data_IF_969375913542
#
_entry.id   IF_969375913542
#
_cell.length_a   1.000
_cell.length_b   1.000
_cell.length_c   1.000
_cell.angle_alpha   90.00
_cell.angle_beta   90.00
_cell.angle_gamma   90.00
#
_symmetry.space_group_name_H-M   'P 1'
#
loop_
_entity.id
_entity.type
_entity.pdbx_description
1 polymer ?
#
# COMPACT_ATOMS: atom_id res chain seq x y z
N UNK A 1 -19.79 2.32 5.09
CA UNK A 1 -18.78 2.70 4.41
C UNK A 1 -18.64 4.12 4.23
N UNK A 2 -17.48 4.47 4.90
CA UNK A 2 -17.73 6.03 4.87
C UNK A 2 -16.91 6.30 3.40
N UNK A 3 -16.93 7.27 2.77
CA UNK A 3 -16.13 8.06 1.68
C UNK A 3 -14.94 8.01 2.49
N UNK A 4 -13.75 6.95 1.25
CA UNK A 4 -12.55 6.49 1.50
C UNK A 4 -11.87 8.45 1.81
N UNK A 5 -11.14 8.45 2.71
CA UNK A 5 -10.72 9.86 2.46
C UNK A 5 -9.55 10.49 1.35
N UNK A 6 -9.55 10.96 0.71
CA UNK A 6 -8.75 11.40 -0.63
C UNK A 6 -7.98 11.54 0.20
N UNK A 7 -6.57 10.65 0.04
CA UNK A 7 -5.53 10.38 0.23
C UNK A 7 -4.75 11.17 -0.21
N UNK A 8 -4.04 12.38 0.45
CA UNK A 8 -3.17 13.03 -0.32
C UNK A 8 -1.77 13.75 0.46
N UNK A 9 -1.68 12.82 1.31
CA UNK A 9 -0.46 13.19 2.19
C UNK A 9 -0.27 11.87 1.86
N UNK A 10 0.97 11.38 2.32
CA UNK A 10 2.18 10.53 2.99
C UNK A 10 1.30 9.71 4.44
N UNK A 11 1.03 10.61 5.05
CA UNK A 11 0.73 9.97 6.56
C UNK A 11 -0.94 9.77 5.99
N UNK A 12 -1.65 10.39 5.57
CA UNK A 12 -2.65 9.30 5.15
C UNK A 12 -3.08 8.01 4.26
N UNK A 13 -1.73 8.23 3.60
CA UNK A 13 -1.65 7.32 3.01
C UNK A 13 -1.57 5.55 4.09
N UNK A 14 -0.86 6.20 5.04
CA UNK A 14 -0.09 4.95 5.86
C UNK A 14 -1.67 4.89 7.01
N UNK A 15 -2.14 5.86 7.86
CA UNK A 15 -3.51 5.63 7.49
C UNK A 15 -4.81 5.27 7.31
N UNK A 16 -5.37 5.16 6.03
CA UNK A 16 -6.10 4.17 4.92
C UNK A 16 -5.25 3.25 5.17
N UNK A 17 -4.39 3.01 4.79
CA UNK A 17 -3.50 1.58 4.70
C UNK A 17 -3.53 0.70 5.84
N UNK A 18 -2.98 1.19 7.09
CA UNK A 18 -3.08 0.50 8.53
C UNK A 18 -4.73 -0.23 8.87
N UNK A 19 -5.62 0.52 8.32
CA UNK A 19 -7.19 0.56 8.45
C UNK A 19 -7.93 -0.51 7.83
N UNK A 20 -6.95 -0.69 6.53
CA UNK A 20 -7.71 -1.79 5.94
C UNK A 20 -6.48 -3.68 5.69
N UNK A 21 -5.57 -3.15 6.60
CA UNK A 21 -4.84 -4.26 7.05
C UNK A 21 -5.10 -5.58 6.90
N UNK A 22 -4.82 -6.53 6.05
CA UNK A 22 -5.53 -7.87 6.39
C UNK A 22 -4.85 -8.57 7.57
N UNK A 23 -5.81 -9.50 8.53
CA UNK A 23 -5.51 -10.10 9.53
C UNK A 23 -4.27 -10.78 9.40
N UNK A 24 -3.90 -11.46 10.46
CA UNK A 24 -2.41 -11.92 10.31
C UNK A 24 -2.44 -13.52 9.74
N UNK A 25 -3.59 -14.11 9.50
CA UNK A 25 -4.11 -15.56 9.06
C UNK A 25 -4.90 -15.05 8.24
N UNK A 26 -5.05 -14.07 7.19
CA UNK A 26 -5.48 -14.28 6.40
C UNK A 26 -4.32 -14.52 4.89
N UNK A 27 -5.12 -15.32 3.97
CA UNK A 27 -4.69 -16.02 3.03
C UNK A 27 -3.73 -15.02 2.34
N UNK A 28 -2.79 -16.07 1.81
CA UNK A 28 -1.19 -15.06 0.87
C UNK A 28 -1.68 -14.10 -0.08
N UNK A 29 -3.11 -14.25 -1.14
CA UNK A 29 -3.81 -14.12 -1.95
C UNK A 29 -4.37 -12.48 -1.40
N UNK A 30 -4.87 -13.08 -0.29
CA UNK A 30 -5.21 -11.42 0.50
C UNK A 30 -4.52 -10.49 0.97
N UNK A 31 -3.03 -10.49 1.37
CA UNK A 31 -1.60 -9.90 1.81
C UNK A 31 -1.42 -9.36 0.02
N UNK A 32 -1.43 -10.45 -0.81
CA UNK A 32 -0.99 -9.47 -2.33
C UNK A 32 -1.64 -8.27 -2.48
N UNK A 33 -2.92 -9.16 -2.54
CA UNK A 33 -3.82 -7.79 -2.89
C UNK A 33 -3.99 -6.55 -2.03
N UNK A 34 -3.58 -6.51 -1.00
CA UNK A 34 -3.36 -5.25 -0.40
C UNK A 34 -2.07 -4.95 -0.15
N UNK A 35 -0.95 -5.72 -0.47
CA UNK A 35 0.59 -5.01 -1.11
C UNK A 35 0.64 -4.44 -2.11
N UNK A 36 -0.28 -4.96 -3.46
CA UNK A 36 -0.49 -4.27 -4.30
C UNK A 36 -1.45 -2.58 -4.31
N UNK A 37 -2.52 -2.79 -3.83
CA UNK A 37 -3.35 -1.50 -2.92
C UNK A 37 -2.44 -0.57 -2.90
N UNK A 38 -1.61 -1.17 -1.51
CA UNK A 38 -0.78 -0.09 -0.97
C UNK A 38 0.32 0.74 -1.93
N UNK A 39 1.47 -0.61 -2.96
CA UNK A 39 1.66 0.28 -3.96
C UNK A 39 1.40 0.84 -4.43
N UNK A 40 0.08 1.13 -4.98
CA UNK A 40 -0.86 1.92 -5.65
C UNK A 40 -0.85 3.28 -5.14
N UNK A 41 -1.30 3.19 -3.90
CA UNK A 41 -1.65 4.60 -3.19
C UNK A 41 -0.72 5.46 -2.80
N UNK A 42 0.42 5.02 -2.61
CA UNK A 42 1.97 5.65 -2.37
C UNK A 42 2.15 6.17 -3.46
N UNK A 43 2.21 4.77 -4.56
CA UNK A 43 2.68 5.93 -5.89
C UNK A 43 1.79 6.96 -6.33
N UNK A 44 0.11 6.81 -6.35
CA UNK A 44 -0.42 8.03 -6.80
C UNK A 44 -0.22 9.67 -5.44
N UNK A 45 -0.24 9.28 -4.15
CA UNK A 45 0.25 10.26 -3.32
C UNK A 45 1.50 10.55 -3.65
N UNK A 46 3.06 10.02 -4.18
CA UNK A 46 4.03 10.72 -4.17
C UNK A 46 3.77 11.46 -5.34
N UNK A 47 2.64 11.41 -6.66
CA UNK A 47 3.02 12.81 -7.00
C UNK A 47 1.68 13.82 -7.38
N UNK A 48 1.29 13.52 -5.65
CA UNK A 48 0.42 14.74 -5.13
C UNK A 48 0.95 15.13 -3.88
N UNK A 49 1.99 14.50 -3.13
CA UNK A 49 2.69 15.47 -1.80
C UNK A 49 4.18 15.20 -2.30
N UNK A 50 4.51 16.01 -2.76
CA UNK A 50 5.80 16.37 -3.55
C UNK A 50 6.55 16.49 -2.73
N UNK A 51 6.36 16.87 -1.13
CA UNK A 51 7.79 17.17 0.09
C UNK A 51 7.84 15.65 0.42
N UNK A 52 7.01 14.83 0.01
CA UNK A 52 7.20 13.57 0.76
C UNK A 52 6.99 12.52 -0.24
N UNK A 53 7.85 12.75 -1.61
CA UNK A 53 7.70 12.27 -2.93
C UNK A 53 8.76 11.19 -3.54
N UNK A 54 9.64 11.02 -2.40
CA UNK A 54 10.90 9.87 -2.41
C UNK A 54 10.53 9.16 -1.10
N UNK A 55 9.83 9.36 -0.37
CA UNK A 55 9.20 8.77 0.78
C UNK A 55 8.23 7.73 0.57
N UNK A 56 7.53 8.36 -0.66
CA UNK A 56 5.63 7.71 -0.63
C UNK A 56 6.37 6.68 -1.63
N UNK A 57 7.58 6.63 -2.89
CA UNK A 57 8.07 6.02 -3.96
C UNK A 57 8.51 4.77 -3.24
N UNK A 58 9.07 5.18 -2.14
CA UNK A 58 10.10 4.06 -1.32
C UNK A 58 8.99 3.20 -0.94
N UNK A 59 8.18 3.69 -0.42
CA UNK A 59 6.90 2.56 0.01
C UNK A 59 5.96 1.97 -0.90
N UNK A 60 6.07 2.68 -2.21
CA UNK A 60 5.47 2.24 -3.32
C UNK A 60 6.10 0.79 -4.02
N UNK A 61 7.43 0.99 -3.72
CA UNK A 61 8.40 -0.37 -4.35
C UNK A 61 8.27 -1.04 -3.05
N UNK A 62 8.75 -1.10 -2.06
CA UNK A 62 8.21 -1.80 -0.95
C UNK A 62 7.22 -2.89 -0.68
N UNK A 63 5.74 -2.10 -1.09
CA UNK A 63 5.04 -3.01 -0.81
C UNK A 63 4.95 -3.58 -2.19
N UNK A 64 5.46 -3.75 -3.52
CA UNK A 64 5.09 -4.03 -4.83
C UNK A 64 6.57 -5.48 -4.46
N UNK A 65 7.54 -5.18 -3.88
CA UNK A 65 8.06 -6.15 -3.71
C UNK A 65 7.70 -7.13 -2.94
N UNK A 66 7.11 -6.86 -1.77
CA UNK A 66 6.38 -7.73 -1.02
C UNK A 66 5.18 -8.30 -1.55
N UNK A 67 4.43 -8.30 -2.46
CA UNK A 67 3.56 -8.48 -3.23
C UNK A 67 3.82 -9.72 -4.48
N UNK A 68 5.08 -9.57 -4.89
CA UNK A 68 5.73 -10.16 -5.93
C UNK A 68 6.17 -11.46 -5.16
N UNK A 69 6.52 -11.32 -3.96
CA UNK A 69 7.43 -12.26 -3.24
C UNK A 69 6.45 -13.20 -2.49
N UNK A 70 4.75 -12.78 -2.08
CA UNK A 70 3.89 -14.15 -2.18
C UNK A 70 3.51 -14.49 -2.98
N UNK A 71 3.98 -13.81 -4.72
CA UNK A 71 3.75 -14.59 -5.75
C UNK A 71 4.46 -16.24 -5.89
N UNK A 72 6.08 -15.82 -5.32
CA UNK A 72 6.77 -16.94 -5.01
C UNK A 72 7.08 -17.74 -4.32
N UNK A 73 6.35 -17.58 -3.08
CA UNK A 73 5.86 -18.50 -2.13
C UNK A 73 4.90 -19.35 -2.48
N UNK A 74 4.07 -19.01 -2.79
CA UNK A 74 2.75 -19.36 -3.16
C UNK A 74 2.78 -20.88 -4.27
N UNK A 75 3.93 -21.09 -5.01
CA UNK A 75 4.04 -22.35 -5.68
C UNK A 75 4.81 -23.57 -4.76
#
# INVERSE_FOLDING_TARGET
MGPVPQVRTLMQAHEALVAERPGLDAPARVWRRYYLRSARVYAEVAEIDRGHHHEAMYWADRERRKADELKITAQ
#
